data_IF_310608839836
#
_entry.id   IF_310608839836
#
_cell.length_a   1.000
_cell.length_b   1.000
_cell.length_c   1.000
_cell.angle_alpha   90.00
_cell.angle_beta   90.00
_cell.angle_gamma   90.00
#
_symmetry.space_group_name_H-M   'P 1'
#
loop_
_entity.id
_entity.type
_entity.pdbx_description
1 polymer ?
#
# COMPACT_ATOMS: atom_id res chain seq x y z
N UNK A 1 -4.87 8.50 -14.67
CA UNK A 1 -4.44 6.65 -14.44
C UNK A 1 -3.18 7.10 -16.04
N UNK A 2 -1.97 6.82 -15.63
CA UNK A 2 -0.91 6.72 -16.12
C UNK A 2 -0.25 4.86 -16.24
N UNK A 3 0.20 4.30 -17.88
CA UNK A 3 0.71 3.48 -17.90
C UNK A 3 1.90 3.49 -18.81
N UNK A 4 3.50 3.31 -18.21
CA UNK A 4 4.58 3.73 -19.06
C UNK A 4 5.12 2.48 -19.48
N UNK A 5 6.10 1.88 -20.50
CA UNK A 5 6.02 3.05 -21.76
C UNK A 5 4.61 3.16 -22.11
N UNK A 6 4.25 4.16 -23.09
CA UNK A 6 3.34 4.84 -23.79
C UNK A 6 3.48 4.42 -24.72
N UNK A 7 2.38 4.35 -25.84
CA UNK A 7 2.41 4.84 -27.31
C UNK A 7 1.42 5.88 -27.93
N UNK A 8 1.72 6.27 -28.94
CA UNK A 8 0.97 7.05 -30.08
C UNK A 8 -0.61 6.35 -30.25
N UNK A 9 -1.61 6.60 -29.51
CA UNK A 9 -3.13 5.81 -30.08
C UNK A 9 -3.28 5.93 -31.27
N UNK A 10 -3.07 6.96 -32.01
CA UNK A 10 -3.66 7.05 -33.44
C UNK A 10 -2.54 5.76 -34.29
N UNK A 11 -1.65 5.30 -33.82
CA UNK A 11 -0.88 4.07 -34.64
C UNK A 11 -0.52 3.07 -34.02
N UNK A 12 -1.26 2.44 -33.14
CA UNK A 12 -1.09 1.14 -32.13
C UNK A 12 -0.52 0.09 -32.82
N UNK A 13 -0.68 -0.21 -34.07
CA UNK A 13 -0.06 -1.29 -34.91
C UNK A 13 1.16 -1.01 -34.71
N UNK A 14 2.12 0.16 -34.54
CA UNK A 14 3.29 0.30 -34.81
C UNK A 14 4.47 0.32 -33.19
N UNK A 15 3.21 0.27 -32.31
CA UNK A 15 3.80 0.35 -31.02
C UNK A 15 4.13 -1.41 -30.80
N UNK A 16 5.04 -1.62 -29.48
CA UNK A 16 5.82 -2.52 -29.67
C UNK A 16 4.68 -3.38 -28.40
N UNK A 17 4.10 -4.57 -28.28
CA UNK A 17 3.38 -4.91 -27.34
C UNK A 17 3.15 -4.54 -26.18
N UNK A 18 4.58 -4.46 -25.80
CA UNK A 18 4.24 -4.09 -24.35
C UNK A 18 4.05 -2.66 -23.71
N UNK A 19 4.51 -1.40 -24.83
CA UNK A 19 3.77 -0.43 -24.67
C UNK A 19 2.20 -0.47 -24.81
N UNK A 20 1.95 -1.05 -25.60
CA UNK A 20 0.40 -1.51 -25.14
C UNK A 20 -0.23 -2.06 -24.15
N UNK A 21 0.16 -2.60 -23.20
CA UNK A 21 0.52 -3.23 -21.71
C UNK A 21 -0.04 -1.93 -20.64
N UNK A 22 -1.51 -2.46 -20.31
CA UNK A 22 -2.47 -1.35 -19.69
C UNK A 22 -2.02 -1.52 -17.97
N UNK A 23 -0.24 -1.14 -17.20
CA UNK A 23 -0.23 -1.97 -16.33
C UNK A 23 -1.04 -1.22 -15.32
N UNK A 24 -2.11 -0.64 -15.33
CA UNK A 24 -2.72 -0.12 -14.09
C UNK A 24 -3.78 -1.11 -13.94
N UNK A 25 -4.63 -1.46 -14.92
CA UNK A 25 -5.52 -2.68 -15.03
C UNK A 25 -5.15 -3.95 -15.23
N UNK A 26 -4.42 -4.33 -15.89
CA UNK A 26 -4.28 -5.72 -17.07
C UNK A 26 -2.81 -6.12 -16.04
N UNK A 27 -2.12 -5.37 -15.26
CA UNK A 27 -0.89 -5.58 -14.65
C UNK A 27 -1.31 -6.13 -13.07
N UNK A 28 -0.99 -7.47 -12.92
CA UNK A 28 -1.24 -8.23 -11.50
C UNK A 28 0.16 -8.13 -11.09
N UNK A 29 0.39 -7.84 -9.71
CA UNK A 29 1.51 -7.53 -8.67
C UNK A 29 1.09 -7.79 -7.44
N UNK A 30 2.34 -8.69 -6.62
CA UNK A 30 2.61 -8.70 -5.18
C UNK A 30 2.55 -7.38 -5.08
N UNK A 31 1.69 -6.30 -4.28
CA UNK A 31 2.32 -4.74 -4.01
C UNK A 31 2.93 -4.74 -2.60
N UNK A 32 3.71 -5.94 -1.93
CA UNK A 32 4.49 -6.45 -0.67
C UNK A 32 3.38 -5.59 0.28
N UNK A 33 4.29 -4.68 1.20
CA UNK A 33 3.82 -4.05 2.31
C UNK A 33 2.65 -2.90 2.27
N UNK A 34 2.34 -2.71 1.43
CA UNK A 34 1.03 -2.24 0.97
C UNK A 34 -0.41 -2.46 1.71
N UNK A 35 -0.07 -4.19 1.81
CA UNK A 35 -1.52 -4.91 2.54
C UNK A 35 -1.20 -4.77 3.46
N UNK A 36 -0.52 -4.35 4.25
CA UNK A 36 -0.48 -4.05 6.15
C UNK A 36 -1.67 -2.86 6.10
N UNK A 37 -2.06 -1.59 5.62
CA UNK A 37 -2.98 -1.21 5.11
C UNK A 37 -4.36 -1.90 5.66
N UNK A 38 -4.57 -2.91 5.07
CA UNK A 38 -5.92 -3.76 5.20
C UNK A 38 -5.96 -4.73 6.21
N UNK A 39 -5.00 -4.91 6.58
CA UNK A 39 -4.53 -5.62 7.58
C UNK A 39 -4.48 -5.38 8.77
N UNK A 40 -3.85 -3.57 9.21
CA UNK A 40 -4.41 -2.99 10.20
C UNK A 40 -5.84 -2.74 10.56
N UNK A 41 -6.10 -2.18 9.67
CA UNK A 41 -7.77 -1.67 9.43
C UNK A 41 -8.42 -3.16 10.14
N UNK A 42 -8.09 -4.05 9.11
CA UNK A 42 -9.05 -5.12 9.59
C UNK A 42 -9.24 -5.85 11.10
N UNK A 43 -7.88 -5.59 11.65
CA UNK A 43 -7.85 -5.79 12.98
C UNK A 43 -8.07 -4.80 14.11
N UNK A 44 -8.13 -3.76 13.73
CA UNK A 44 -9.11 -2.37 14.36
C UNK A 44 -10.43 -2.76 14.35
N UNK A 45 -10.95 -3.00 13.24
CA UNK A 45 -12.61 -2.92 12.44
C UNK A 45 -12.95 -4.46 13.31
N UNK A 46 -12.10 -5.36 13.51
CA UNK A 46 -12.78 -6.19 14.44
C UNK A 46 -12.96 -5.98 15.70
N UNK A 47 -12.30 -5.30 16.39
CA UNK A 47 -11.89 -5.40 18.02
C UNK A 47 -11.18 -6.02 18.83
N UNK A 48 -10.53 -6.79 17.92
CA UNK A 48 -9.39 -7.69 18.53
C UNK A 48 -8.60 -6.98 18.90
N UNK A 49 -7.90 -5.52 18.36
CA UNK A 49 -7.00 -5.22 18.94
C UNK A 49 -6.73 -3.36 18.90
N UNK A 50 -6.37 -2.77 19.43
CA UNK A 50 -6.48 -1.38 19.58
C UNK A 50 -5.28 -0.96 19.03
N UNK A 51 -5.02 0.33 19.44
CA UNK A 51 -4.14 1.57 18.70
C UNK A 51 -2.94 1.09 20.10
N UNK A 52 -3.45 0.81 21.30
CA UNK A 52 -2.50 0.62 22.09
C UNK A 52 -2.12 -0.80 22.11
N UNK A 53 -2.61 -1.62 21.77
CA UNK A 53 -2.01 -2.92 21.68
C UNK A 53 -0.85 -2.97 20.94
N UNK A 54 -0.43 -4.43 20.86
CA UNK A 54 1.42 -4.92 19.85
C UNK A 54 1.23 -6.21 20.22
N UNK A 55 2.24 -6.71 19.55
CA UNK A 55 2.70 -8.40 19.95
C UNK A 55 4.13 -8.54 19.87
N UNK A 56 4.18 -9.40 20.63
CA UNK A 56 5.88 -9.62 20.47
C UNK A 56 6.59 -9.74 18.78
N UNK A 57 7.26 -9.09 18.50
CA UNK A 57 8.24 -9.01 17.45
C UNK A 57 9.75 -9.89 17.62
N UNK A 58 10.31 -9.71 18.60
CA UNK A 58 11.59 -10.56 18.90
C UNK A 58 11.83 -11.52 18.07
N UNK A 59 11.49 -12.42 17.80
CA UNK A 59 11.42 -13.96 17.06
C UNK A 59 10.80 -14.26 15.81
N UNK A 60 11.18 -14.51 15.11
CA UNK A 60 10.96 -14.68 13.90
C UNK A 60 9.88 -16.09 13.55
N UNK A 61 8.55 -15.91 12.91
CA UNK A 61 7.82 -16.62 12.72
C UNK A 61 7.70 -18.03 12.04
N UNK A 62 7.95 -19.09 12.45
CA UNK A 62 8.69 -20.29 12.03
C UNK A 62 7.00 -20.99 11.73
N UNK A 63 6.57 -21.41 10.05
CA UNK A 63 5.62 -22.43 9.91
C UNK A 63 6.06 -23.51 8.92
N UNK A 64 6.46 -24.59 9.31
CA UNK A 64 6.96 -25.17 8.13
C UNK A 64 8.20 -25.15 8.10
N UNK A 65 8.38 -25.63 7.01
CA UNK A 65 9.52 -24.85 6.23
C UNK A 65 9.95 -23.55 5.81
N UNK A 66 8.23 -22.77 6.26
CA UNK A 66 9.33 -21.25 6.34
C UNK A 66 9.31 -20.03 7.07
N UNK A 67 9.88 -18.91 6.89
CA UNK A 67 10.30 -18.23 7.97
C UNK A 67 9.77 -16.80 8.06
N UNK A 68 8.83 -15.74 9.10
CA UNK A 68 8.66 -15.25 8.34
C UNK A 68 9.34 -13.93 9.20
N UNK A 69 10.22 -13.03 8.70
CA UNK A 69 11.07 -12.20 9.67
C UNK A 69 11.04 -11.13 9.33
N UNK A 70 11.50 -9.97 9.58
CA UNK A 70 11.16 -8.28 8.96
C UNK A 70 12.77 -8.24 8.48
N UNK A 71 12.67 -7.01 7.73
CA UNK A 71 13.57 -6.33 6.90
C UNK A 71 14.63 -5.67 7.76
N UNK A 72 13.95 -4.39 8.75
CA UNK A 72 14.64 -4.29 9.89
C UNK A 72 13.87 -4.85 11.20
N UNK A 73 14.54 -5.81 11.56
CA UNK A 73 14.01 -6.38 13.46
C UNK A 73 14.32 -5.52 13.98
N UNK A 74 12.74 -5.09 15.02
CA UNK A 74 13.20 -4.27 16.39
C UNK A 74 13.42 -4.96 17.13
N UNK A 75 13.71 -6.73 17.28
CA UNK A 75 13.72 -7.74 18.22
C UNK A 75 12.82 -7.19 19.80
N UNK A 76 11.51 -6.83 19.50
CA UNK A 76 11.33 -6.33 21.02
C UNK A 76 9.36 -5.88 20.88
N UNK A 77 8.88 -5.95 21.84
CA UNK A 77 7.34 -6.07 21.60
C UNK A 77 6.74 -4.32 20.90
N UNK A 78 5.94 -4.83 19.63
CA UNK A 78 5.39 -3.51 19.14
C UNK A 78 3.76 -2.98 19.50
N UNK A 79 4.20 -2.03 19.07
CA UNK A 79 2.83 -1.72 19.54
C UNK A 79 2.08 -1.15 18.21
N UNK A 80 0.13 -1.22 17.38
CA UNK A 80 0.00 -1.23 16.67
C UNK A 80 0.13 -0.03 15.41
N UNK A 81 0.89 1.08 16.02
CA UNK A 81 1.90 1.83 15.06
C UNK A 81 2.66 1.99 15.07
N UNK A 82 3.48 0.96 15.65
CA UNK A 82 4.94 0.72 15.28
C UNK A 82 4.78 -0.33 14.67
N UNK A 83 4.23 -1.42 14.46
CA UNK A 83 3.78 -2.60 13.69
C UNK A 83 3.93 -1.97 12.07
N UNK A 84 3.10 -0.74 12.22
CA UNK A 84 2.89 -0.66 10.85
C UNK A 84 3.91 0.40 10.43
N UNK A 85 4.80 1.68 11.26
CA UNK A 85 5.30 2.59 11.03
C UNK A 85 6.62 1.84 10.98
N UNK A 86 7.36 0.61 11.06
CA UNK A 86 8.05 0.04 10.74
C UNK A 86 8.07 -0.79 9.76
N UNK A 87 6.91 -1.13 9.49
CA UNK A 87 6.29 -1.97 7.86
C UNK A 87 6.74 -3.26 8.88
N UNK A 88 6.66 -4.02 9.87
CA UNK A 88 6.81 -5.22 10.59
C UNK A 88 6.05 -6.61 9.64
N UNK A 89 6.53 -7.52 9.34
CA UNK A 89 5.95 -8.47 8.79
C UNK A 89 5.52 -9.69 9.67
N UNK A 90 6.32 -9.40 10.71
CA UNK A 90 5.71 -10.45 12.05
C UNK A 90 5.16 -10.01 13.23
N UNK A 91 5.11 -8.83 13.17
CA UNK A 91 3.62 -7.92 13.89
C UNK A 91 2.38 -8.31 13.06
N UNK A 92 2.23 -7.86 11.26
CA UNK A 92 1.27 -7.96 10.35
C UNK A 92 0.56 -8.94 10.78
N UNK A 93 1.40 -10.17 10.30
CA UNK A 93 1.30 -11.79 10.63
C UNK A 93 0.20 -11.99 11.48
N UNK A 94 0.95 -11.47 13.15
CA UNK A 94 0.19 -11.85 13.91
C UNK A 94 -0.75 -11.24 14.22
N UNK A 95 -1.43 -9.73 13.68
CA UNK A 95 -2.63 -9.18 13.89
C UNK A 95 -3.23 -9.77 12.90
N UNK A 96 -3.26 -10.62 11.47
CA UNK A 96 -3.71 -11.18 10.96
C UNK A 96 -4.22 -12.65 11.32
N UNK A 97 -3.51 -13.49 11.86
CA UNK A 97 -3.91 -14.56 13.15
C UNK A 97 -4.70 -14.47 13.77
N UNK A 98 -4.92 -13.03 14.46
CA UNK A 98 -5.67 -12.59 15.80
C UNK A 98 -7.39 -12.66 15.39
N UNK A 99 -7.43 -11.94 13.43
CA UNK A 99 -8.63 -12.27 13.11
C UNK A 99 -8.94 -13.12 12.66
N UNK A 100 -8.32 -13.96 12.06
CA UNK A 100 -8.15 -15.45 11.49
C UNK A 100 -8.24 -15.19 9.79
N UNK A 101 -8.56 -16.64 9.39
CA UNK A 101 -8.18 -16.56 8.07
C UNK A 101 -9.32 -16.73 7.07
N UNK A 102 -10.31 -16.70 7.89
CA UNK A 102 -12.16 -16.59 7.30
C UNK A 102 -12.38 -15.04 7.31
N UNK A 103 -12.03 -14.37 8.73
CA UNK A 103 -12.21 -12.79 8.54
C UNK A 103 -11.77 -12.08 7.94
N UNK A 104 -9.56 -12.84 7.19
CA UNK A 104 -8.94 -12.14 6.18
C UNK A 104 -9.93 -12.44 4.95
N UNK A 105 -10.29 -13.42 4.31
CA UNK A 105 -11.23 -13.73 3.52
C UNK A 105 -12.20 -12.72 2.94
N UNK A 106 -12.98 -12.79 4.16
CA UNK A 106 -14.60 -11.71 4.20
C UNK A 106 -13.99 -10.66 3.89
N UNK A 107 -13.12 -10.04 4.61
CA UNK A 107 -12.44 -8.28 4.43
C UNK A 107 -11.88 -7.83 3.04
N UNK A 108 -10.75 -9.08 2.33
CA UNK A 108 -10.46 -8.36 1.10
C UNK A 108 -11.48 -8.78 0.15
N UNK A 109 -12.21 -9.81 0.27
CA UNK A 109 -13.41 -10.04 -0.80
C UNK A 109 -14.80 -8.64 -0.64
N UNK A 110 -14.91 -7.93 0.10
CA UNK A 110 -15.82 -7.00 0.84
C UNK A 110 -14.72 -5.52 -0.12
N UNK A 111 -13.42 -5.59 -0.48
CA UNK A 111 -12.80 -4.67 -0.78
C UNK A 111 -12.76 -4.91 -2.17
N UNK A 112 -13.13 -5.47 -2.35
CA UNK A 112 -12.38 -6.26 -4.42
C UNK A 112 -11.62 -6.48 -4.52
N UNK A 113 -10.83 -7.15 -3.58
CA UNK A 113 -9.35 -7.05 -4.33
C UNK A 113 -9.23 -8.84 -4.47
N UNK A 114 -10.07 -9.82 -4.54
CA UNK A 114 -10.11 -11.49 -4.80
C UNK A 114 -11.04 -11.29 -6.02
N UNK A 115 -11.48 -10.33 -6.53
CA UNK A 115 -12.33 -10.97 -7.65
C UNK A 115 -11.75 -9.64 -8.75
N UNK A 116 -12.64 -9.65 -10.07
CA UNK A 116 -12.16 -8.78 -11.34
C UNK A 116 -12.94 -7.48 -10.69
N UNK A 117 -12.23 -6.28 -10.93
CA UNK A 117 -13.21 -4.77 -10.80
C UNK A 117 -13.81 -4.57 -12.11
N UNK A 118 -15.47 -4.33 -11.43
CA UNK A 118 -16.23 -3.95 -12.64
C UNK A 118 -16.07 -2.59 -13.17
N UNK A 119 -14.89 -2.09 -14.14
CA UNK A 119 -14.10 -1.00 -14.50
C UNK A 119 -14.74 -0.96 -15.71
N UNK A 120 -14.95 0.29 -16.96
CA UNK A 120 -15.49 0.20 -18.08
C UNK A 120 -13.82 0.08 -19.51
N UNK A 121 -13.47 -1.17 -18.66
CA UNK A 121 -11.84 -1.60 -19.24
C UNK A 121 -11.61 -2.80 -19.24
N UNK A 122 -11.94 -3.71 -20.89
CA UNK A 122 -12.40 -4.61 -20.95
C UNK A 122 -10.80 -5.80 -20.51
N UNK A 123 -10.03 -4.91 -20.66
CA UNK A 123 -8.42 -5.54 -20.25
C UNK A 123 -8.24 -5.51 -18.98
N UNK A 124 -9.38 -5.43 -17.86
CA UNK A 124 -8.83 -5.47 -16.86
C UNK A 124 -8.89 -6.80 -16.28
N UNK A 125 -8.26 -7.17 -15.59
CA UNK A 125 -7.64 -8.58 -15.18
C UNK A 125 -8.06 -9.19 -13.87
N UNK A 126 -7.75 -10.42 -13.27
CA UNK A 126 -8.36 -10.71 -12.30
C UNK A 126 -7.29 -11.11 -11.68
N UNK A 127 -6.94 -10.71 -9.71
CA UNK A 127 -6.68 -11.12 -9.37
C UNK A 127 -5.96 -12.22 -9.08
N UNK A 128 -4.77 -12.66 -8.73
CA UNK A 128 -4.23 -13.94 -8.90
C UNK A 128 -4.41 -14.27 -7.06
N UNK A 129 -5.20 -15.18 -6.19
CA UNK A 129 -5.38 -15.73 -5.44
C UNK A 129 -5.04 -17.19 -4.84
N UNK A 130 -4.90 -17.57 -3.76
CA UNK A 130 -4.19 -18.97 -3.34
C UNK A 130 -5.53 -19.89 -3.50
N UNK A 131 -5.73 -20.94 -4.16
CA UNK A 131 -6.74 -21.67 -4.84
C UNK A 131 -6.87 -22.41 -2.84
N UNK A 132 -6.25 -22.97 -1.96
CA UNK A 132 -6.29 -22.83 -0.66
C UNK A 132 -5.60 -22.07 0.29
N UNK A 133 -6.23 -21.19 0.91
CA UNK A 133 -6.08 -20.20 1.82
C UNK A 133 -5.87 -20.71 3.45
N UNK A 134 -4.47 -21.14 3.50
CA UNK A 134 -4.13 -21.63 4.99
C UNK A 134 -3.77 -20.57 5.91
N UNK A 135 -3.76 -20.96 7.38
CA UNK A 135 -2.86 -20.23 8.01
C UNK A 135 -1.90 -19.43 7.32
N UNK A 136 -0.73 -19.91 6.80
CA UNK A 136 0.39 -19.33 6.07
C UNK A 136 0.34 -18.22 5.23
N UNK A 137 -1.35 -19.04 4.33
CA UNK A 137 -1.91 -17.66 3.05
C UNK A 137 -2.11 -16.29 4.58
N UNK A 138 -2.58 -16.92 5.29
CA UNK A 138 -3.37 -15.49 6.25
C UNK A 138 -2.11 -14.90 6.24
N UNK A 139 -0.97 -15.16 7.02
CA UNK A 139 -0.09 -14.36 7.58
C UNK A 139 0.95 -13.37 6.47
N UNK A 140 1.07 -14.69 5.03
CA UNK A 140 1.95 -13.97 3.95
C UNK A 140 1.25 -13.03 2.98
N UNK A 141 -0.18 -13.14 2.82
CA UNK A 141 -1.17 -12.07 2.31
C UNK A 141 -0.91 -10.96 3.35
N UNK A 142 -1.08 -11.06 4.46
CA UNK A 142 -1.13 -10.03 5.48
C UNK A 142 0.07 -8.93 4.95
N UNK A 143 1.21 -8.66 4.27
CA UNK A 143 1.97 -8.61 4.06
C UNK A 143 2.09 -7.98 2.77
N UNK A 144 1.29 -8.85 1.35
CA UNK A 144 1.45 -8.78 0.34
C UNK A 144 1.84 -9.56 -0.08
N UNK A 145 2.29 -10.68 -0.01
CA UNK A 145 2.53 -11.99 -0.58
C UNK A 145 1.53 -12.81 -0.86
N UNK A 146 1.76 -14.18 -1.97
CA UNK A 146 1.01 -15.22 -1.87
C UNK A 146 -0.44 -14.16 -2.42
N UNK A 147 -0.88 -12.78 -2.58
CA UNK A 147 -1.71 -12.47 -3.21
C UNK A 147 -1.01 -11.39 -4.27
N UNK A 148 -1.27 -11.32 -5.58
CA UNK A 148 -1.30 -10.61 -6.43
C UNK A 148 -2.67 -9.76 -6.93
N UNK A 149 -2.42 -8.62 -7.56
CA UNK A 149 -3.45 -7.62 -7.71
C UNK A 149 -2.94 -6.63 -8.46
N UNK A 150 -4.25 -5.95 -9.23
CA UNK A 150 -3.89 -4.36 -10.14
C UNK A 150 -3.30 -3.30 -9.59
N UNK A 151 -3.09 -2.52 -9.87
CA UNK A 151 -2.72 -0.98 -9.61
C UNK A 151 -4.34 -0.45 -8.91
N UNK A 152 -5.38 -0.73 -10.00
CA UNK A 152 -6.40 0.26 -9.57
C UNK A 152 -7.08 -0.82 -8.50
N UNK A 153 -6.85 -2.43 -8.38
CA UNK A 153 -7.78 -2.69 -7.24
C UNK A 153 -7.03 -2.24 -6.21
N UNK A 154 -5.72 -2.06 -5.83
CA UNK A 154 -4.89 -1.64 -4.71
C UNK A 154 -5.48 0.41 -4.48
N UNK A 155 -5.86 1.38 -5.42
CA UNK A 155 -6.15 2.59 -5.23
C UNK A 155 -7.59 2.28 -5.08
N UNK A 156 -8.35 1.65 -5.59
CA UNK A 156 -9.91 1.33 -5.19
C UNK A 156 -10.04 1.06 -3.57
N UNK A 157 -9.18 -0.27 -3.13
CA UNK A 157 -9.17 -0.27 -1.85
C UNK A 157 -8.67 0.30 -0.95
N UNK A 158 -7.67 1.15 -1.15
CA UNK A 158 -7.17 2.35 -0.25
C UNK A 158 -8.17 3.44 0.00
N UNK A 159 -8.81 3.76 -0.85
CA UNK A 159 -9.71 4.80 -1.48
C UNK A 159 -10.63 4.71 -0.10
N UNK A 160 -11.29 3.05 -0.06
CA UNK A 160 -12.16 2.51 1.14
C UNK A 160 -11.67 3.27 2.70
N UNK A 161 -10.35 2.60 2.95
CA UNK A 161 -9.34 3.07 4.24
C UNK A 161 -9.46 4.35 4.58
N UNK A 162 -9.85 5.12 3.83
CA UNK A 162 -9.18 6.69 4.27
C UNK A 162 -10.92 7.47 4.05
N UNK A 163 -11.67 7.24 2.96
CA UNK A 163 -12.64 8.33 3.00
C UNK A 163 -13.67 8.02 4.22
N UNK A 164 -13.16 7.56 5.21
CA UNK A 164 -14.46 7.01 6.03
C UNK A 164 -14.74 5.84 6.43
N UNK A 165 -14.44 4.67 5.29
CA UNK A 165 -14.61 3.36 5.15
C UNK A 165 -15.95 2.86 4.18
N UNK A 166 -15.77 3.49 3.37
CA UNK A 166 -16.72 3.69 1.92
C UNK A 166 -15.90 2.66 0.85
N UNK A 167 -16.40 1.50 0.56
CA UNK A 167 -15.90 0.94 -0.87
C UNK A 167 -16.68 1.38 -1.81
N UNK A 168 -15.93 1.95 -3.04
CA UNK A 168 -17.03 2.35 -4.18
C UNK A 168 -16.36 1.77 -5.57
N UNK A 169 -17.20 1.30 -6.18
CA UNK A 169 -16.65 0.67 -7.42
C UNK A 169 -16.36 1.65 -8.36
N UNK A 170 -14.91 1.27 -8.58
CA UNK A 170 -14.10 2.18 -9.63
C UNK A 170 -15.19 2.20 -11.51
N UNK A 171 -14.58 3.77 -12.18
CA UNK A 171 -14.90 3.77 -12.87
C UNK A 171 -14.20 5.01 -13.81
N UNK A 172 -14.20 4.74 -14.59
CA UNK A 172 -13.27 5.94 -15.64
C UNK A 172 -13.90 7.20 -16.29
N UNK A 173 -15.60 6.76 -16.00
CA UNK A 173 -16.57 7.87 -16.73
C UNK A 173 -16.65 8.55 -16.04
N UNK A 174 -16.74 10.01 -16.17
CA UNK A 174 -17.15 11.20 -15.96
C UNK A 174 -18.79 11.30 -14.71
N UNK A 175 -18.51 11.79 -13.90
CA UNK A 175 -20.18 11.37 -12.87
C UNK A 175 -21.59 12.01 -13.87
N UNK A 176 -21.40 13.30 -15.31
CA UNK A 176 -22.03 13.89 -15.52
C UNK A 176 -22.24 13.39 -17.17
N UNK A 177 -21.46 12.15 -16.99
CA UNK A 177 -21.77 11.21 -18.18
C UNK A 177 -22.96 11.35 -19.10
N UNK A 178 -23.36 10.69 -19.93
CA UNK A 178 -24.77 10.38 -20.50
C UNK A 178 -24.53 9.05 -20.10
N UNK A 179 -23.37 8.49 -20.38
CA UNK A 179 -23.49 6.72 -20.44
C UNK A 179 -23.53 6.26 -18.89
N UNK A 180 -22.77 7.53 -17.76
CA UNK A 180 -22.60 6.94 -16.40
C UNK A 180 -24.28 6.97 -15.80
N UNK A 181 -25.20 6.54 -16.34
CA UNK A 181 -26.81 6.50 -15.96
C UNK A 181 -27.31 5.65 -14.69
N UNK A 182 -25.88 4.64 -14.33
CA UNK A 182 -26.10 3.95 -13.20
C UNK A 182 -25.61 4.28 -11.93
N UNK A 183 -26.48 4.41 -10.84
CA UNK A 183 -25.55 4.40 -9.51
C UNK A 183 -24.22 2.70 -8.96
N UNK A 184 -23.15 3.88 -9.19
CA UNK A 184 -22.39 2.44 -8.63
C UNK A 184 -22.52 1.91 -7.93
N UNK A 185 -21.79 0.25 -7.36
CA UNK A 185 -22.12 -0.39 -6.33
C UNK A 185 -21.35 0.33 -5.20
N UNK A 186 -22.04 0.83 -4.16
CA UNK A 186 -21.02 1.37 -2.59
C UNK A 186 -21.52 0.72 -1.49
N UNK A 187 -20.23 0.58 -0.77
CA UNK A 187 -20.80 -0.65 0.63
C UNK A 187 -19.61 0.04 1.66
N UNK A 188 -20.03 -0.17 3.00
CA UNK A 188 -19.43 0.22 3.86
C UNK A 188 -18.34 -1.22 4.82
N UNK A 189 -17.53 -0.87 3.98
CA UNK A 189 -16.13 -1.81 4.76
C UNK A 189 -15.68 -1.90 6.13
N UNK A 190 -16.07 -0.86 6.73
CA UNK A 190 -14.87 -0.63 8.27
C UNK A 190 -15.95 0.93 8.49
N UNK A 191 -15.75 0.95 10.19
CA UNK A 191 -16.41 1.94 10.82
C UNK A 191 -15.50 3.50 10.33
N UNK A 192 -15.87 3.97 10.47
CA UNK A 192 -15.49 5.90 10.47
C UNK A 192 -14.26 5.77 11.07
N UNK A 193 -13.93 5.09 12.78
CA UNK A 193 -13.49 5.34 13.42
C UNK A 193 -11.95 4.40 12.99
N UNK A 194 -12.49 3.45 12.64
CA UNK A 194 -11.03 2.53 11.86
C UNK A 194 -10.53 3.36 10.62
N UNK A 195 -11.36 4.45 9.83
CA UNK A 195 -10.78 4.92 8.83
C UNK A 195 -9.99 6.06 9.28
N UNK A 196 -10.56 6.68 10.52
CA UNK A 196 -9.46 7.77 10.91
C UNK A 196 -8.23 6.94 11.75
N UNK A 197 -8.23 6.12 12.31
CA UNK A 197 -6.97 5.53 12.49
C UNK A 197 -6.28 4.98 11.68
N UNK A 198 -6.93 4.43 10.28
CA UNK A 198 -5.62 3.88 9.17
C UNK A 198 -5.14 5.47 8.65
N UNK A 199 -5.85 6.57 8.76
CA UNK A 199 -5.29 7.64 8.50
C UNK A 199 -4.24 8.45 9.33
N UNK A 200 -4.08 8.41 10.29
CA UNK A 200 -3.49 8.43 11.72
C UNK A 200 -2.33 7.47 11.23
N UNK A 201 -2.46 5.94 11.28
CA UNK A 201 -1.34 5.18 10.51
C UNK A 201 -0.51 5.67 9.36
N UNK A 202 -1.06 5.91 8.19
CA UNK A 202 -0.86 6.58 7.44
C UNK A 202 -0.21 7.47 7.07
N UNK A 203 -0.30 8.39 8.05
CA UNK A 203 0.22 9.75 8.61
C UNK A 203 1.71 9.62 9.15
N UNK A 204 1.52 9.39 10.15
CA UNK A 204 2.93 8.47 10.54
C UNK A 204 4.26 7.84 10.25
N UNK A 205 3.45 6.89 8.92
CA UNK A 205 4.52 6.58 8.01
C UNK A 205 5.58 7.39 7.36
N UNK A 206 5.19 8.57 6.98
CA UNK A 206 5.34 9.47 6.21
C UNK A 206 6.07 10.65 7.42
N UNK A 207 5.80 11.00 8.37
CA UNK A 207 6.42 11.84 9.50
C UNK A 207 7.37 11.08 9.92
N UNK A 208 7.49 9.66 10.58
CA UNK A 208 8.10 9.19 11.55
C UNK A 208 8.83 7.52 10.44
N UNK A 209 8.50 7.23 9.54
CA UNK A 209 8.60 5.69 9.09
C UNK A 209 9.28 6.03 7.61
N UNK A 210 8.88 4.90 6.94
CA UNK A 210 10.02 4.98 5.91
C UNK A 210 9.56 5.38 4.49
N UNK A 211 8.11 6.51 4.72
CA UNK A 211 7.21 7.21 3.56
C UNK A 211 7.64 8.85 3.97
N UNK A 212 9.44 9.20 4.39
CA UNK A 212 9.30 10.34 4.37
C UNK A 212 9.58 11.12 3.15
N UNK A 213 10.00 10.64 2.04
CA UNK A 213 9.89 10.93 0.76
C UNK A 213 9.11 11.36 0.20
N UNK A 214 7.93 10.85 0.62
CA UNK A 214 6.54 11.57 0.12
C UNK A 214 5.89 12.10 0.12
N UNK A 215 6.15 12.97 1.70
CA UNK A 215 5.54 14.46 1.74
C UNK A 215 5.64 15.54 0.85
N UNK A 216 4.84 15.99 0.43
CA UNK A 216 4.45 17.56 -0.05
C UNK A 216 4.19 18.68 0.04
N UNK A 217 5.40 19.66 0.54
CA UNK A 217 5.07 20.79 1.31
C UNK A 217 3.59 21.47 1.19
N UNK A 218 2.76 21.60 2.39
CA UNK A 218 1.59 21.95 2.25
C UNK A 218 0.52 20.95 2.20
N UNK A 219 0.64 20.01 1.89
CA UNK A 219 -0.67 18.73 1.45
C UNK A 219 -0.96 17.68 2.71
N UNK A 220 0.01 17.52 3.67
CA UNK A 220 -0.27 16.22 4.72
C UNK A 220 -0.53 15.06 3.77
N UNK A 221 0.37 15.08 2.91
CA UNK A 221 0.85 13.25 2.77
C UNK A 221 0.53 12.36 3.83
N UNK A 222 -0.04 11.22 3.93
CA UNK A 222 -0.30 9.63 4.23
C UNK A 222 -0.01 8.80 3.64
N UNK A 223 0.76 7.91 3.39
CA UNK A 223 1.00 6.47 2.96
C UNK A 223 1.65 5.56 3.44
N UNK A 224 1.93 4.51 2.36
CA UNK A 224 2.66 3.06 2.64
C UNK A 224 3.67 2.86 1.69
N UNK A 225 4.43 2.45 1.48
CA UNK A 225 5.66 1.54 1.00
C UNK A 225 5.51 0.11 0.67
N UNK A 226 5.51 0.05 -0.67
CA UNK A 226 5.57 -1.36 -0.39
C UNK A 226 6.91 -1.71 -1.64
N UNK A 227 7.86 -2.87 -1.52
CA UNK A 227 8.77 -3.75 -2.01
C UNK A 227 8.10 -5.13 -2.46
N UNK A 228 7.94 -5.80 -3.18
CA UNK A 228 8.18 -7.19 -3.33
C UNK A 228 9.02 -7.51 -4.23
N UNK A 229 9.70 -8.87 -4.45
CA UNK A 229 10.28 -9.46 -5.50
C UNK A 229 9.10 -10.15 -6.65
N UNK A 230 9.43 -9.96 -7.41
CA UNK A 230 8.82 -10.39 -8.58
C UNK A 230 8.88 -11.69 -8.91
N UNK A 231 7.83 -11.99 -8.87
CA UNK A 231 7.34 -13.75 -9.40
C UNK A 231 7.72 -13.80 -10.79
N UNK A 232 8.30 -14.38 -11.08
CA UNK A 232 8.72 -15.69 -12.61
C UNK A 232 8.55 -16.58 -12.69
N UNK A 233 7.30 -17.46 -13.34
CA UNK A 233 7.41 -18.66 -13.88
C UNK A 233 7.39 -19.08 -12.43
N UNK A 234 6.86 -18.86 -11.17
CA UNK A 234 6.13 -19.01 -9.91
C UNK A 234 7.50 -19.43 -9.16
N UNK A 235 8.43 -18.62 -9.30
CA UNK A 235 10.01 -18.49 -8.14
C UNK A 235 10.09 -17.03 -8.36
N UNK A 236 10.81 -16.20 -7.49
CA UNK A 236 10.71 -14.57 -6.57
C UNK A 236 12.26 -14.61 -7.62
N UNK A 237 12.06 -14.03 -8.77
CA UNK A 237 14.10 -13.24 -8.63
C UNK A 237 14.84 -12.75 -8.40
N UNK A 238 15.68 -13.30 -7.89
CA UNK A 238 16.40 -12.24 -7.05
C UNK A 238 17.16 -10.97 -7.57
N UNK A 239 16.54 -9.87 -6.70
CA UNK A 239 17.10 -8.33 -7.60
C UNK A 239 15.92 -7.75 -8.69
N UNK A 240 14.90 -8.88 -8.87
CA UNK A 240 13.71 -8.12 -9.04
C UNK A 240 12.35 -7.48 -8.86
N UNK A 241 12.55 -6.20 -8.35
CA UNK A 241 11.41 -5.50 -8.01
C UNK A 241 10.07 -5.21 -8.13
N UNK A 242 9.02 -5.26 -7.71
CA UNK A 242 8.14 -3.97 -7.48
C UNK A 242 8.11 -3.28 -6.78
N UNK A 243 8.53 -1.93 -6.92
CA UNK A 243 8.50 -1.07 -5.85
C UNK A 243 7.34 -0.11 -5.81
N UNK A 244 6.81 0.15 -5.37
CA UNK A 244 5.64 0.90 -5.07
C UNK A 244 4.94 1.88 -3.78
N UNK A 245 4.50 3.02 -4.14
CA UNK A 245 3.93 4.09 -2.71
C UNK A 245 2.48 4.28 -3.32
N UNK A 246 1.71 4.04 -2.06
CA UNK A 246 0.38 4.29 -2.30
C UNK A 246 0.11 5.52 -0.83
N UNK A 247 -0.37 6.88 -1.62
CA UNK A 247 -0.64 7.84 -0.83
C UNK A 247 -2.20 8.32 -0.76
N UNK A 248 -2.66 9.20 -0.02
CA UNK A 248 -3.50 9.72 0.55
C UNK A 248 -3.28 11.20 0.47
N UNK A 249 -3.91 12.11 0.47
CA UNK A 249 -4.06 13.91 0.07
C UNK A 249 -5.15 14.38 0.19
N UNK A 250 -5.24 15.72 0.88
CA UNK A 250 -4.63 15.71 2.55
C UNK A 250 -5.37 15.04 3.31
N UNK A 251 -4.55 14.14 4.77
CA UNK A 251 -4.57 13.56 5.31
C UNK A 251 -5.75 13.57 6.32
N UNK A 252 -6.24 15.17 6.40
CA UNK A 252 -6.97 15.59 7.54
C UNK A 252 -8.56 15.32 7.22
N UNK A 253 -8.73 15.16 5.44
CA UNK A 253 -9.91 15.43 4.98
C UNK A 253 -9.39 14.88 2.98
N UNK A 254 -8.73 13.32 3.09
CA UNK A 254 -8.36 13.02 1.81
C UNK A 254 -9.78 13.34 1.08
N UNK A 255 -9.28 13.67 -0.17
CA UNK A 255 -9.87 13.60 -1.44
C UNK A 255 -9.25 13.14 -2.18
N UNK A 256 -7.75 12.52 -2.74
CA UNK A 256 -6.78 11.91 -3.75
C UNK A 256 -6.46 10.61 -3.02
N UNK A 257 -6.03 9.81 -3.99
CA UNK A 257 -5.06 8.29 -3.93
C UNK A 257 -4.60 8.39 -4.73
N UNK A 258 -2.85 8.36 -4.68
CA UNK A 258 -2.26 8.09 -5.47
C UNK A 258 -0.93 7.05 -5.42
N UNK A 259 -1.32 6.50 -6.51
CA UNK A 259 -0.36 5.20 -6.21
C UNK A 259 0.94 5.52 -7.42
N UNK A 260 1.93 5.29 -6.73
CA UNK A 260 3.39 4.93 -7.90
C UNK A 260 3.73 3.78 -7.78
N UNK A 261 3.90 2.82 -8.93
CA UNK A 261 4.26 1.19 -9.05
C UNK A 261 5.38 1.66 -10.46
N UNK A 262 6.74 0.97 -9.90
CA UNK A 262 8.07 1.09 -10.72
C UNK A 262 8.17 -0.55 -10.86
N UNK A 263 8.67 -0.85 -11.78
CA UNK A 263 8.56 -2.21 -12.30
C UNK A 263 10.13 -2.47 -12.63
N UNK A 264 10.86 -3.26 -11.84
CA UNK A 264 12.23 -3.71 -11.69
C UNK A 264 13.10 -2.07 -11.76
N UNK A 265 13.04 -1.28 -10.69
CA UNK A 265 13.76 0.12 -10.80
C UNK A 265 14.96 -0.31 -10.65
N UNK A 266 15.92 0.66 -10.66
CA UNK A 266 17.46 0.42 -10.42
C UNK A 266 17.87 1.57 -9.35
N UNK A 267 18.72 1.22 -8.79
CA UNK A 267 19.36 1.92 -7.27
C UNK A 267 20.16 2.83 -8.60
N UNK A 268 20.05 4.45 -8.09
CA UNK A 268 21.08 5.40 -8.76
C UNK A 268 21.71 5.68 -7.35
N UNK A 269 22.92 6.71 -7.93
CA UNK A 269 23.51 7.20 -6.64
C UNK A 269 22.21 8.32 -5.98
N UNK A 270 21.58 8.91 -6.25
CA UNK A 270 20.85 9.80 -5.47
C UNK A 270 19.88 8.95 -4.62
N UNK A 271 19.54 7.53 -4.84
CA UNK A 271 18.92 6.69 -4.17
C UNK A 271 20.28 6.04 -3.63
N UNK A 272 21.34 6.18 -3.34
CA UNK A 272 22.43 5.29 -2.76
C UNK A 272 22.19 3.98 -2.87
N UNK A 273 22.12 3.78 -4.23
CA UNK A 273 21.88 2.42 -5.21
C UNK A 273 20.62 1.55 -4.08
N UNK A 274 19.74 1.92 -3.76
CA UNK A 274 18.06 1.57 -3.27
C UNK A 274 17.42 1.69 -4.36
N UNK A 275 16.68 0.93 -4.59
CA UNK A 275 15.42 0.48 -5.20
C UNK A 275 13.82 -0.08 -4.88
N UNK A 276 13.82 0.28 -3.38
CA UNK A 276 12.63 0.34 -3.09
C UNK A 276 11.53 1.19 -2.78
N UNK A 277 10.26 0.76 -2.23
CA UNK A 277 9.57 1.75 -2.42
C UNK A 277 9.21 3.58 -2.18
N UNK A 278 9.97 3.53 -1.02
CA UNK A 278 10.00 4.68 0.18
C UNK A 278 11.68 5.68 -0.66
N UNK A 279 12.24 4.79 -1.06
CA UNK A 279 13.51 5.59 -2.56
C UNK A 279 13.39 5.97 -3.84
N UNK A 280 12.42 5.25 -4.28
CA UNK A 280 12.10 5.41 -6.04
C UNK A 280 10.66 5.51 -6.26
N UNK A 281 10.02 5.25 -5.07
CA UNK A 281 8.10 5.56 -5.70
C UNK A 281 7.92 6.58 -4.71
N UNK A 282 8.27 6.72 -3.77
CA UNK A 282 7.76 7.91 -2.71
C UNK A 282 7.82 8.95 -3.50
N UNK A 283 9.73 9.48 -3.90
CA UNK A 283 9.37 10.87 -4.19
C UNK A 283 8.82 11.02 -5.44
N UNK A 284 8.44 10.41 -6.52
CA UNK A 284 7.86 10.25 -7.80
C UNK A 284 5.92 10.59 -7.06
N UNK A 285 5.91 10.37 -6.18
CA UNK A 285 4.35 10.48 -5.44
C UNK A 285 4.11 11.63 -4.48
N UNK A 286 5.65 12.51 -3.99
CA UNK A 286 5.68 13.84 -3.70
C UNK A 286 5.11 14.68 -4.86
N UNK A 287 6.50 14.52 -5.93
CA UNK A 287 6.52 15.31 -6.86
C UNK A 287 4.62 15.12 -7.75
N UNK A 288 4.32 14.54 -8.14
CA UNK A 288 3.06 13.77 -8.93
C UNK A 288 1.51 15.22 -8.10
N UNK A 289 2.01 15.57 -6.31
CA UNK A 289 1.32 15.96 -5.50
C UNK A 289 1.42 16.99 -5.38
N UNK A 290 2.81 17.69 -5.87
CA UNK A 290 3.31 18.65 -5.41
C UNK A 290 2.45 19.30 -7.04
N UNK A 291 2.59 18.85 -7.97
CA UNK A 291 1.97 19.25 -9.29
C UNK A 291 0.63 19.58 -9.24
N UNK A 292 -0.25 18.44 -9.10
CA UNK A 292 -1.72 18.23 -9.31
C UNK A 292 -2.30 18.77 -8.34
N UNK A 293 -1.94 19.06 -7.01
CA UNK A 293 -2.89 19.72 -6.27
C UNK A 293 -3.16 21.17 -6.05
N UNK A 294 -2.20 22.20 -7.02
CA UNK A 294 -2.51 23.15 -7.40
C UNK A 294 -3.28 23.27 -8.75
N UNK A 295 -3.37 22.64 -9.29
CA UNK A 295 -4.35 22.23 -11.02
C UNK A 295 -5.81 21.82 -10.13
N UNK A 296 -5.92 21.23 -9.05
CA UNK A 296 -7.01 20.68 -8.76
C UNK A 296 -7.83 21.47 -7.70
N UNK A 297 -6.82 22.55 -7.41
CA UNK A 297 -7.71 23.98 -6.67
C UNK A 297 -7.53 23.33 -4.89
N UNK A 298 -6.51 22.50 -4.76
CA UNK A 298 -6.88 22.08 -3.05
C UNK A 298 -5.95 23.37 -2.80
N UNK A 299 -6.47 23.57 -1.64
CA UNK A 299 -5.85 24.57 -0.56
C UNK A 299 -4.71 23.63 0.41
N UNK A 300 -3.68 24.45 0.80
CA UNK A 300 -2.55 24.01 1.44
C UNK A 300 -3.07 24.19 2.89
N UNK A 301 -2.47 23.40 3.03
CA UNK A 301 -3.05 22.69 4.63
C UNK A 301 -1.92 23.15 5.91
N UNK A 302 -2.34 23.92 6.80
CA UNK A 302 -1.32 24.11 7.95
C UNK A 302 -1.11 23.21 9.10
N UNK A 303 -0.01 22.10 8.77
CA UNK A 303 0.26 20.72 9.78
C UNK A 303 0.07 21.28 11.40
N UNK A 304 0.45 22.38 11.62
CA UNK A 304 0.44 22.79 13.27
C UNK A 304 -0.70 23.35 13.38
N UNK A 305 -2.16 23.53 12.48
CA UNK A 305 -3.47 23.51 13.11
C UNK A 305 -3.44 22.67 14.18
N UNK A 306 -4.04 22.52 15.19
CA UNK A 306 -4.72 22.16 16.67
C UNK A 306 -5.88 21.03 16.13
N UNK A 307 -6.28 21.28 15.31
CA UNK A 307 -7.52 20.51 14.58
C UNK A 307 -6.84 19.22 13.87
N UNK A 308 -6.19 19.81 12.70
CA UNK A 308 -4.85 18.94 12.14
C UNK A 308 -4.20 17.84 12.91
N UNK A 309 -3.67 18.43 14.12
CA UNK A 309 -2.96 17.83 14.85
C UNK A 309 -4.04 16.53 15.52
N UNK A 310 -5.05 17.28 16.44
CA UNK A 310 -5.74 16.63 16.97
C UNK A 310 -6.27 15.51 16.03
N UNK A 311 -6.56 15.16 14.92
CA UNK A 311 -6.93 14.37 13.96
C UNK A 311 -6.22 13.59 13.66
N UNK A 312 -4.71 13.62 13.34
CA UNK A 312 -3.99 12.63 12.39
C UNK A 312 -2.58 12.35 13.60
N UNK A 313 -2.49 13.10 14.59
CA UNK A 313 -1.18 12.94 15.89
C UNK A 313 -1.45 11.52 16.81
N UNK A 314 -0.50 10.56 16.02
CA UNK A 314 -0.61 9.52 17.81
C UNK A 314 0.21 9.77 18.23
N UNK A 315 0.38 9.76 19.68
CA UNK A 315 1.55 9.74 20.65
C UNK A 315 2.16 8.82 20.55
N UNK A 316 3.79 8.92 19.70
CA UNK A 316 4.43 7.50 19.57
C UNK A 316 5.66 7.97 20.71
N UNK A 317 6.23 6.51 21.86
CA UNK A 317 6.91 6.74 22.57
C UNK A 317 8.08 5.91 22.19
N UNK A 318 8.08 5.41 21.12
CA UNK A 318 8.93 4.89 19.85
C UNK A 318 10.09 5.58 19.72
N UNK A 319 11.66 5.52 19.27
CA UNK A 319 12.71 5.83 18.68
C UNK A 319 11.90 6.56 16.93
N UNK A 320 12.05 7.60 17.37
CA UNK A 320 11.98 8.19 15.46
C UNK A 320 12.94 7.80 14.81
N UNK A 321 13.13 7.10 13.34
CA UNK A 321 13.71 6.60 12.43
C UNK A 321 14.22 7.72 11.82
N UNK A 322 15.55 8.56 12.47
CA UNK A 322 16.58 9.53 11.74
C UNK A 322 16.56 9.21 11.06
N UNK A 323 15.99 9.38 9.63
CA UNK A 323 17.10 9.60 7.79
C UNK A 323 17.60 8.16 7.87
N UNK A 324 17.46 6.66 7.47
CA UNK A 324 17.97 5.69 7.64
C UNK A 324 19.07 5.83 7.61
N UNK A 325 20.03 5.12 8.62
CA UNK A 325 21.43 5.30 8.60
C UNK A 325 21.91 5.22 7.42
N UNK A 326 23.36 6.20 6.65
CA UNK A 326 24.02 5.59 5.53
C UNK A 326 23.97 4.36 5.25
N UNK A 327 23.94 3.67 4.58
CA UNK A 327 23.49 2.11 3.61
C UNK A 327 24.95 1.65 3.75
N UNK A 328 25.06 1.03 4.69
CA UNK A 328 26.30 -0.06 4.47
C UNK A 328 26.39 -1.06 3.50
N UNK A 329 27.15 -0.90 2.15
CA UNK A 329 27.05 -1.78 0.84
C UNK A 329 26.91 -2.72 1.76
N UNK A 330 25.57 -3.87 0.47
CA UNK A 330 25.19 -5.37 0.66
C UNK A 330 26.26 -6.04 0.55
N UNK A 331 26.92 -6.33 1.09
CA UNK A 331 28.11 -7.19 0.63
C UNK A 331 26.92 -8.55 1.17
N UNK A 332 26.59 -9.69 0.78
CA UNK A 332 26.27 -10.68 0.81
C UNK A 332 25.11 -11.27 1.50
N UNK A 333 24.13 -10.48 1.96
CA UNK A 333 22.84 -10.72 2.82
C UNK A 333 21.85 -11.45 1.94
N UNK A 334 21.72 -12.88 1.54
CA UNK A 334 20.43 -13.13 1.43
C UNK A 334 19.43 -12.50 1.62
N UNK A 335 19.05 -11.80 0.91
CA UNK A 335 17.00 -11.23 1.26
C UNK A 335 16.57 -12.59 1.28
N UNK A 336 15.92 -13.03 2.80
CA UNK A 336 15.27 -13.91 2.76
C UNK A 336 13.93 -14.04 1.98
N UNK A 337 13.63 -14.68 1.04
CA UNK A 337 12.69 -14.96 -0.07
C UNK A 337 12.17 -16.53 0.23
N UNK A 338 11.25 -15.82 0.91
CA UNK A 338 9.76 -17.14 0.57
C UNK A 338 8.40 -16.30 0.56
#
# INVERSE_FOLDING_TARGET
>A
MASLPDYDPMRPAEAPADHRFNRAVQGVYELGSTFKIFTSAMALDSGRVTMRDGVDTTDPIRVGRFTISDFHPQSRWLSVPEIFMYSSNIGTARLAMAVGTEGQQKFLNNLGLTQRLSVELPEAANPIVPKTWRDVSTMTISYGHGIAVTPMHLTSAVSAMVNGGVWNAPTILAANSPDNTHKLPSHRVISEQTSAQVRQLMRLVVEHGTGGRADADGYLVGGKTGTAEKAVNGRYAERSLISSFVAAFPMNDPKYVVLATLDEPKGTKDTYGYATGGWVAAPVVSQVIAEMAPILGLPRVNADDPKVRRALDIRFDGPVIENEPEPTPLRGTRLASY
#
